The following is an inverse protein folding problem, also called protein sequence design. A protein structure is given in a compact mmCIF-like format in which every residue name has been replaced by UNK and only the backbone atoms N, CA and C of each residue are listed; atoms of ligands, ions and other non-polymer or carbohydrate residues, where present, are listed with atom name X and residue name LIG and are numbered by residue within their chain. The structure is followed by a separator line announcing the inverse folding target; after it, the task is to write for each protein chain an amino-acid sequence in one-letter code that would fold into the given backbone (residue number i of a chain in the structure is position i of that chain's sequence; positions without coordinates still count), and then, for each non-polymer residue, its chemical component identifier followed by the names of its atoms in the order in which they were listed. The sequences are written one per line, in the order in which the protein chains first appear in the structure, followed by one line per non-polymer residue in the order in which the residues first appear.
data_IF_313076411096
#
_entry.id   IF_313076411096
#
_cell.length_a   1.000
_cell.length_b   1.000
_cell.length_c   1.000
_cell.angle_alpha   90.00
_cell.angle_beta   90.00
_cell.angle_gamma   90.00
#
_symmetry.space_group_name_H-M   'P 1'
#
loop_
_entity.id
_entity.type
_entity.pdbx_description
1 polymer ?
#
# COMPACT_ATOMS: atom_id res chain seq x y z
N UNK A 1 -72.20 -21.91 -20.88
CA UNK A 1 -70.62 -21.90 -21.49
C UNK A 1 -69.74 -20.71 -20.89
N UNK A 2 -69.12 -20.88 -20.64
CA UNK A 2 -68.66 -20.33 -19.72
C UNK A 2 -67.11 -19.98 -20.37
N UNK A 3 -66.93 -18.32 -20.49
CA UNK A 3 -65.92 -17.71 -20.99
C UNK A 3 -64.55 -17.31 -19.93
N UNK A 4 -63.21 -17.81 -20.00
CA UNK A 4 -62.08 -17.63 -19.34
C UNK A 4 -61.64 -16.09 -19.54
N UNK A 5 -61.06 -15.24 -19.03
CA UNK A 5 -60.75 -14.17 -18.50
C UNK A 5 -59.05 -14.55 -18.93
N UNK A 6 -58.37 -14.19 -20.23
CA UNK A 6 -56.86 -14.23 -20.41
C UNK A 6 -55.92 -13.35 -19.63
N UNK A 7 -55.78 -13.73 -18.37
CA UNK A 7 -54.42 -13.18 -17.54
C UNK A 7 -53.14 -13.45 -18.06
N UNK A 8 -52.79 -12.45 -18.90
CA UNK A 8 -51.38 -11.99 -18.84
C UNK A 8 -50.33 -11.88 -17.92
N UNK A 9 -49.84 -12.80 -17.71
CA UNK A 9 -48.60 -12.82 -16.73
C UNK A 9 -47.19 -12.21 -17.62
N UNK A 10 -47.33 -11.08 -17.06
CA UNK A 10 -46.04 -10.22 -17.50
C UNK A 10 -44.60 -10.47 -16.58
N UNK A 11 -44.05 -11.52 -16.80
CA UNK A 11 -42.78 -11.56 -16.44
C UNK A 11 -41.67 -10.57 -16.57
N UNK A 12 -41.88 -9.88 -15.38
CA UNK A 12 -40.60 -8.92 -15.21
C UNK A 12 -39.14 -9.63 -15.31
N UNK A 13 -38.42 -9.68 -15.36
CA UNK A 13 -37.02 -10.68 -15.35
C UNK A 13 -35.75 -9.29 -15.08
N UNK A 14 -36.12 -9.62 -14.05
CA UNK A 14 -34.73 -8.19 -13.54
C UNK A 14 -33.79 -8.83 -14.46
N UNK A 15 -33.41 -8.06 -14.81
CA UNK A 15 -31.41 -8.36 -15.49
C UNK A 15 -30.55 -7.58 -14.14
N UNK A 16 -30.03 -8.45 -13.84
CA UNK A 16 -28.79 -8.62 -13.01
C UNK A 16 -27.74 -7.85 -13.75
N UNK A 17 -27.52 -6.68 -13.27
CA UNK A 17 -26.48 -5.99 -14.24
C UNK A 17 -25.62 -6.18 -13.05
N UNK A 18 -24.39 -7.17 -12.75
CA UNK A 18 -23.53 -7.73 -12.36
C UNK A 18 -22.48 -5.62 -12.81
N UNK A 19 -22.16 -5.10 -12.09
CA UNK A 19 -21.54 -4.36 -11.65
C UNK A 19 -20.12 -4.73 -11.77
N UNK A 20 -19.33 -5.00 -12.75
CA UNK A 20 -17.79 -5.36 -13.01
C UNK A 20 -17.29 -4.14 -12.65
N UNK A 21 -16.93 -4.15 -11.58
CA UNK A 21 -15.21 -2.90 -11.22
C UNK A 21 -14.42 -3.68 -11.58
N UNK A 22 -13.58 -2.55 -12.68
CA UNK A 22 -12.84 -3.06 -13.36
C UNK A 22 -11.22 -3.11 -12.41
N UNK A 23 -11.13 -4.44 -12.45
CA UNK A 23 -9.83 -4.47 -10.99
C UNK A 23 -9.05 -3.53 -11.68
N UNK A 24 -8.17 -2.98 -10.41
CA UNK A 24 -6.84 -1.67 -11.08
C UNK A 24 -5.81 -2.90 -11.14
N UNK A 25 -5.77 -2.69 -12.80
CA UNK A 25 -4.21 -3.91 -13.25
C UNK A 25 -3.34 -2.24 -13.02
N UNK A 26 -2.30 -2.99 -12.73
CA UNK A 26 -0.52 -2.57 -12.20
C UNK A 26 0.11 -3.41 -13.25
N UNK A 27 1.22 -2.71 -13.76
CA UNK A 27 2.24 -3.50 -14.23
C UNK A 27 3.03 -4.14 -13.14
N UNK A 28 3.89 -5.62 -13.92
CA UNK A 28 4.36 -6.52 -13.00
C UNK A 28 5.90 -5.79 -12.38
N UNK A 29 5.70 -5.61 -11.46
CA UNK A 29 7.11 -4.78 -10.63
C UNK A 29 8.26 -5.70 -10.20
N UNK A 30 9.21 -5.73 -10.72
CA UNK A 30 10.70 -6.60 -10.04
C UNK A 30 11.30 -5.97 -9.31
N UNK A 31 12.25 -6.58 -8.84
CA UNK A 31 13.37 -5.67 -7.80
C UNK A 31 14.42 -6.33 -7.07
N UNK A 32 15.57 -5.60 -7.26
CA UNK A 32 16.72 -6.45 -7.19
C UNK A 32 17.12 -7.28 -5.87
N UNK A 33 18.04 -8.19 -5.75
CA UNK A 33 18.36 -9.00 -4.36
C UNK A 33 19.36 -7.95 -3.58
N UNK A 34 19.60 -8.39 -2.81
CA UNK A 34 20.34 -7.49 -1.45
C UNK A 34 20.02 -5.87 -1.25
N UNK A 35 18.60 -5.41 -1.23
CA UNK A 35 18.27 -4.30 -0.76
C UNK A 35 18.62 -4.22 1.15
N UNK A 36 19.64 -3.25 0.95
CA UNK A 36 19.53 -2.72 2.52
C UNK A 36 18.16 -1.54 3.35
N UNK A 37 17.55 -2.55 4.41
CA UNK A 37 16.59 -1.53 4.88
C UNK A 37 16.60 -1.39 6.00
N UNK A 38 18.47 -1.12 6.73
CA UNK A 38 18.49 -0.51 8.04
C UNK A 38 18.29 1.09 7.93
N UNK A 39 19.05 1.32 6.81
CA UNK A 39 18.25 3.12 7.21
C UNK A 39 17.03 3.39 7.20
N UNK A 40 16.09 2.66 6.68
CA UNK A 40 14.40 3.02 6.49
C UNK A 40 13.97 2.66 7.69
N UNK A 41 14.98 1.67 8.65
CA UNK A 41 14.26 1.22 9.67
C UNK A 41 14.74 2.13 10.57
N UNK A 42 15.59 2.49 10.69
CA UNK A 42 15.93 3.91 11.55
C UNK A 42 15.27 4.65 11.61
N UNK A 43 14.99 5.46 10.35
CA UNK A 43 13.97 6.46 10.00
C UNK A 43 12.96 6.05 10.70
N UNK A 44 11.75 5.01 10.25
CA UNK A 44 10.50 4.81 11.05
C UNK A 44 10.95 4.92 12.11
N UNK A 45 11.83 4.06 12.65
CA UNK A 45 11.82 4.00 14.71
C UNK A 45 11.83 5.36 15.20
N UNK A 46 12.20 6.55 14.36
CA UNK A 46 12.35 7.59 14.83
C UNK A 46 11.30 8.42 14.63
N UNK A 47 10.57 8.39 13.51
CA UNK A 47 9.57 9.55 12.88
C UNK A 47 7.66 9.00 13.30
N UNK A 48 7.79 7.14 12.80
CA UNK A 48 6.80 6.88 13.30
C UNK A 48 6.56 6.36 14.90
N UNK A 49 5.54 6.75 15.80
CA UNK A 49 4.81 6.80 16.41
C UNK A 49 3.93 4.70 16.83
N UNK A 50 3.94 4.84 18.77
CA UNK A 50 3.01 3.37 18.32
C UNK A 50 1.96 3.46 17.48
N UNK A 51 0.81 4.52 17.27
CA UNK A 51 -0.05 4.35 16.84
C UNK A 51 0.13 4.61 15.29
N UNK A 52 1.63 4.35 14.44
CA UNK A 52 1.59 4.41 13.54
C UNK A 52 1.57 5.43 12.71
N UNK A 53 1.42 7.14 13.52
CA UNK A 53 1.54 8.56 12.73
C UNK A 53 3.03 8.98 12.79
N UNK A 54 3.15 9.51 11.60
CA UNK A 54 4.29 9.94 11.16
C UNK A 54 4.50 11.80 12.15
N UNK A 55 5.24 11.67 12.47
CA UNK A 55 5.64 13.50 13.04
C UNK A 55 6.71 14.29 11.34
N UNK A 56 5.85 14.12 10.42
CA UNK A 56 6.50 15.14 9.50
C UNK A 56 7.19 16.21 9.50
N UNK A 57 6.07 17.08 10.17
CA UNK A 57 7.30 18.13 10.67
C UNK A 57 8.94 18.26 11.08
N UNK A 58 8.67 17.59 12.13
CA UNK A 58 10.34 17.06 12.34
C UNK A 58 11.08 16.70 11.25
N UNK A 59 10.70 15.54 10.79
CA UNK A 59 11.35 14.85 9.09
C UNK A 59 11.91 15.99 8.19
N UNK A 60 10.37 16.72 7.93
CA UNK A 60 10.87 17.46 7.03
C UNK A 60 12.36 18.73 7.50
N UNK A 61 12.65 18.81 8.39
CA UNK A 61 13.34 19.91 8.74
C UNK A 61 15.04 19.55 8.80
N UNK A 62 15.17 18.05 8.79
CA UNK A 62 16.08 17.01 8.68
C UNK A 62 16.64 16.96 7.47
N UNK A 63 17.54 17.74 6.50
CA UNK A 63 18.15 17.45 5.81
C UNK A 63 18.82 16.34 5.49
N UNK A 64 19.70 15.89 6.30
CA UNK A 64 20.12 14.41 6.91
C UNK A 64 19.20 13.34 6.50
N UNK A 65 18.33 13.28 7.52
CA UNK A 65 17.41 11.88 7.30
C UNK A 65 16.53 11.89 5.68
N UNK A 66 16.06 13.55 5.27
CA UNK A 66 15.67 13.21 4.29
C UNK A 66 16.49 13.25 3.18
N UNK A 67 18.03 13.00 3.29
CA UNK A 67 18.95 12.01 1.90
C UNK A 67 19.51 11.14 2.51
N UNK A 68 18.91 10.54 3.25
CA UNK A 68 19.49 8.84 3.78
C UNK A 68 17.88 8.42 3.65
N UNK A 69 16.48 8.78 3.07
CA UNK A 69 15.36 8.48 2.50
C UNK A 69 15.65 8.37 1.54
N UNK A 70 16.48 9.74 1.20
CA UNK A 70 16.51 9.31 -0.89
C UNK A 70 17.61 8.29 -1.20
N UNK A 71 18.67 8.18 -0.39
CA UNK A 71 19.72 7.21 -0.73
C UNK A 71 19.17 6.28 -0.36
N UNK A 72 18.42 5.75 0.43
CA UNK A 72 17.80 4.31 0.47
C UNK A 72 16.68 3.99 -0.74
N UNK A 73 16.04 4.95 -1.42
CA UNK A 73 14.84 4.89 -2.18
C UNK A 73 16.48 4.70 -3.90
N UNK A 74 17.27 5.39 -3.68
CA UNK A 74 18.08 5.07 -4.90
C UNK A 74 18.68 3.81 -5.15
N UNK A 75 18.41 2.67 -3.81
CA UNK A 75 19.12 1.64 -4.32
C UNK A 75 18.14 0.65 -4.95
N UNK A 76 16.61 0.62 -5.52
CA UNK A 76 15.64 0.78 -5.91
C UNK A 76 15.48 0.95 -7.93
N UNK A 77 16.39 2.34 -7.95
CA UNK A 77 16.21 2.39 -9.17
C UNK A 77 17.83 1.75 -10.45
N UNK A 78 18.34 1.26 -10.18
CA UNK A 78 19.01 0.71 -11.30
C UNK A 78 18.64 -0.46 -11.40
N UNK A 79 19.08 -1.14 -12.50
CA UNK A 79 18.72 -2.21 -13.91
C UNK A 79 18.91 -3.04 -12.57
N UNK A 80 18.17 -4.42 -13.55
CA UNK A 80 17.60 -5.53 -12.17
C UNK A 80 18.56 -6.34 -12.99
N UNK A 81 19.98 -6.76 -12.31
CA UNK A 81 20.64 -8.24 -13.25
C UNK A 81 19.94 -9.36 -12.39
N UNK A 82 19.55 -9.40 -11.14
CA UNK A 82 19.49 -10.77 -10.46
C UNK A 82 17.90 -9.80 -9.78
N UNK A 83 16.95 -10.92 -10.09
CA UNK A 83 15.70 -10.21 -9.56
C UNK A 83 15.26 -10.99 -8.20
N UNK A 84 14.98 -10.18 -7.06
CA UNK A 84 14.87 -10.89 -5.82
C UNK A 84 12.84 -12.31 -5.94
N UNK A 85 12.98 -13.27 -5.11
CA UNK A 85 11.65 -13.74 -5.26
C UNK A 85 11.08 -13.97 -3.66
N UNK A 86 10.14 -14.59 -3.48
CA UNK A 86 9.10 -15.34 -2.22
C UNK A 86 9.46 -13.29 -1.36
N UNK A 87 9.98 -13.73 -0.39
CA UNK A 87 9.66 -13.03 1.09
C UNK A 87 10.76 -11.36 0.71
N UNK A 88 11.87 -11.92 0.36
CA UNK A 88 12.61 -11.09 -0.64
C UNK A 88 12.15 -10.19 -1.00
N UNK A 89 11.51 -10.48 -2.40
CA UNK A 89 10.34 -9.19 -2.91
C UNK A 89 9.73 -8.56 -2.52
N UNK A 90 8.91 -9.17 -1.65
CA UNK A 90 8.15 -9.04 -0.78
C UNK A 90 8.17 -8.23 -0.21
N UNK A 91 9.03 -7.84 1.03
CA UNK A 91 10.02 -7.23 1.64
C UNK A 91 10.02 -5.65 1.26
N UNK A 92 11.25 -6.11 -0.13
CA UNK A 92 11.61 -5.20 -0.85
C UNK A 92 10.30 -4.21 -1.32
N UNK A 93 9.48 -4.87 -1.87
CA UNK A 93 8.66 -3.71 -2.41
C UNK A 93 7.59 -2.90 -1.57
N UNK A 94 7.47 -3.72 -0.67
CA UNK A 94 6.87 -2.81 0.49
C UNK A 94 7.29 -2.04 1.41
N UNK A 95 8.88 -2.25 1.38
CA UNK A 95 9.23 -1.17 1.78
C UNK A 95 9.69 0.29 1.06
N UNK A 96 9.90 -0.54 0.07
CA UNK A 96 10.00 0.68 -1.52
C UNK A 96 8.47 1.30 -1.55
N UNK A 97 7.03 0.77 -1.49
CA UNK A 97 5.84 1.42 -1.06
C UNK A 97 6.16 2.30 0.12
N UNK A 98 5.77 2.17 0.67
CA UNK A 98 5.64 3.04 1.91
C UNK A 98 6.88 3.85 2.02
N UNK A 99 8.10 3.66 1.79
CA UNK A 99 9.53 5.17 1.55
C UNK A 99 8.91 5.85 0.44
N UNK A 100 8.16 5.24 -0.27
CA UNK A 100 7.68 6.08 -1.93
C UNK A 100 6.79 7.45 -1.32
N UNK A 101 5.45 6.58 -0.48
CA UNK A 101 4.98 7.11 0.05
C UNK A 101 5.14 8.35 1.06
N UNK A 102 5.83 8.13 1.68
CA UNK A 102 6.35 8.81 3.09
C UNK A 102 7.30 10.12 2.44
N UNK A 103 8.37 10.00 1.36
CA UNK A 103 8.52 10.58 0.80
C UNK A 103 8.03 11.78 -0.20
N UNK A 104 7.06 11.54 -1.03
CA UNK A 104 6.15 11.64 -1.77
C UNK A 104 4.92 13.45 -0.89
N UNK A 105 5.15 12.64 0.25
CA UNK A 105 4.11 13.41 1.36
C UNK A 105 4.91 14.62 1.97
N UNK A 106 6.56 13.85 2.41
CA UNK A 106 7.55 14.77 2.87
C UNK A 106 8.05 16.18 1.30
N UNK A 107 7.91 15.40 0.47
CA UNK A 107 8.14 16.80 -0.86
C UNK A 107 6.50 17.74 -0.78
N UNK A 108 5.61 17.42 -0.77
CA UNK A 108 4.39 18.58 -0.06
C UNK A 108 3.71 18.31 0.96
N UNK A 109 4.64 18.36 1.98
CA UNK A 109 4.20 18.93 3.02
C UNK A 109 4.61 20.65 3.60
N UNK A 110 3.25 21.09 4.21
CA UNK A 110 2.44 20.62 4.60
C UNK A 110 0.89 20.36 3.78
N UNK A 111 0.60 19.00 4.04
CA UNK A 111 -0.71 18.17 3.02
C UNK A 111 -1.74 18.01 3.80
N UNK A 112 -2.84 18.09 3.92
CA UNK A 112 -3.81 17.78 4.67
C UNK A 112 -4.39 16.08 3.97
N UNK A 113 -3.91 15.46 2.73
CA UNK A 113 -4.37 14.40 2.35
C UNK A 113 -3.47 13.89 1.26
N UNK A 114 -2.80 12.42 0.90
CA UNK A 114 -2.50 12.37 -0.25
C UNK A 114 -3.20 12.46 -1.27
N UNK A 115 -4.89 12.00 -0.52
CA UNK A 115 -5.64 12.37 -1.93
C UNK A 115 -5.91 13.39 -2.36
N UNK A 116 -5.73 14.31 -1.81
CA UNK A 116 -5.76 16.15 -2.78
C UNK A 116 -4.38 16.23 -3.72
N UNK A 117 -3.52 15.41 -3.23
CA UNK A 117 -2.04 15.24 -4.21
C UNK A 117 -2.82 14.55 -5.40
N UNK A 118 -2.52 15.60 -6.61
CA UNK A 118 -2.67 15.06 -8.46
C UNK A 118 -1.71 13.16 -8.80
N UNK A 119 -2.94 12.50 -8.98
CA UNK A 119 -2.27 11.23 -9.52
C UNK A 119 -1.68 10.42 -8.53
N UNK A 120 -1.46 10.41 -7.39
CA UNK A 120 -0.68 10.36 -6.09
C UNK A 120 0.19 8.49 -6.51
N UNK A 121 -1.11 7.77 -6.79
CA UNK A 121 -0.91 6.40 -6.40
C UNK A 121 -1.22 5.78 -8.07
N UNK A 122 -1.60 6.36 -9.23
CA UNK A 122 -1.30 6.09 -10.31
C UNK A 122 0.13 6.47 -11.50
N UNK A 123 0.57 7.85 -11.01
CA UNK A 123 1.60 8.52 -11.61
C UNK A 123 2.63 7.60 -11.74
N UNK A 124 3.27 7.19 -12.92
CA UNK A 124 4.76 6.61 -13.14
C UNK A 124 5.51 7.09 -12.44
N UNK A 125 5.89 7.67 -11.39
CA UNK A 125 6.76 8.73 -10.81
C UNK A 125 8.18 7.95 -9.76
N UNK A 126 8.04 6.95 -9.45
CA UNK A 126 8.91 5.94 -8.61
C UNK A 126 10.01 5.22 -9.59
N UNK A 127 10.92 4.98 -9.19
CA UNK A 127 12.05 4.51 -9.93
C UNK A 127 12.70 2.97 -9.18
N UNK A 128 12.25 2.05 -10.07
CA UNK A 128 12.49 0.99 -9.95
C UNK A 128 13.28 -0.01 -10.85
N UNK A 129 14.13 -0.58 -10.91
CA UNK A 129 14.59 -1.48 -12.08
C UNK A 129 15.09 -0.77 -13.30
N UNK A 130 15.33 0.40 -13.36
CA UNK A 130 15.68 1.12 -14.58
C UNK A 130 14.62 1.74 -15.15
N UNK A 131 13.02 1.91 -14.59
CA UNK A 131 12.06 2.34 -15.25
C UNK A 131 11.31 2.74 -14.37
N UNK A 132 10.42 3.80 -14.62
CA UNK A 132 9.27 4.32 -13.80
C UNK A 132 7.67 3.84 -13.61
N UNK A 133 7.60 3.32 -12.11
CA UNK A 133 6.34 2.67 -11.61
C UNK A 133 6.04 3.70 -10.73
N UNK A 134 4.62 3.20 -10.56
CA UNK A 134 3.38 3.93 -9.80
C UNK A 134 3.17 3.07 -8.43
N UNK A 135 2.50 3.16 -7.60
CA UNK A 135 2.73 3.02 -6.34
C UNK A 135 1.13 1.80 -6.84
N UNK A 136 0.32 1.58 -7.75
CA UNK A 136 -0.60 1.12 -8.29
C UNK A 136 0.31 0.07 -8.91
N UNK A 137 1.56 -0.07 -9.82
CA UNK A 137 2.26 -0.79 -10.10
C UNK A 137 2.39 -2.16 -9.26
N UNK A 138 3.33 -1.01 -7.89
CA UNK A 138 3.88 -2.30 -6.83
C UNK A 138 2.30 -2.74 -6.20
N UNK A 139 1.66 -2.08 -5.99
CA UNK A 139 0.30 -2.89 -5.42
C UNK A 139 -0.40 -3.74 -6.02
N UNK A 140 -0.49 -3.60 -7.26
CA UNK A 140 -1.61 -4.55 -7.69
C UNK A 140 -0.81 -5.35 -8.66
N UNK A 141 0.10 -4.71 -9.34
CA UNK A 141 1.13 -5.57 -10.53
C UNK A 141 2.13 -6.43 -9.66
N UNK A 142 2.41 -6.38 -8.65
CA UNK A 142 3.21 -7.44 -8.35
C UNK A 142 3.13 -7.74 -6.46
N UNK A 143 2.97 -6.73 -5.35
CA UNK A 143 2.20 -7.13 -4.53
C UNK A 143 1.17 -8.39 -4.00
N UNK A 144 0.14 -7.47 -4.31
CA UNK A 144 -1.17 -8.94 -4.66
C UNK A 144 -1.11 -9.29 -5.30
N UNK A 145 -0.37 -9.88 -6.34
CA UNK A 145 -0.29 -11.33 -6.91
C UNK A 145 0.79 -12.29 -5.83
N UNK A 146 1.45 -11.63 -5.00
CA UNK A 146 2.60 -12.44 -4.56
C UNK A 146 2.12 -13.34 -2.54
N UNK A 147 1.29 -11.64 -2.19
CA UNK A 147 0.99 -11.98 -0.87
C UNK A 147 -0.65 -12.00 -0.42
N UNK A 148 -1.41 -12.35 -1.74
CA UNK A 148 -2.78 -11.28 -1.84
C UNK A 148 -3.12 -10.52 -0.74
N UNK A 149 -4.60 -10.97 -0.45
CA UNK A 149 -5.26 -9.98 0.43
C UNK A 149 -4.61 -9.38 1.50
N UNK A 150 -3.10 -9.64 1.69
CA UNK A 150 -2.11 -9.41 3.07
C UNK A 150 -1.21 -7.53 2.73
N UNK A 151 -1.36 -8.00 1.25
CA UNK A 151 -0.83 -6.55 0.63
C UNK A 151 -1.36 -4.97 1.33
N UNK A 152 -2.58 -5.28 1.42
CA UNK A 152 -3.44 -3.60 1.91
C UNK A 152 -2.91 -3.32 2.97
N UNK A 153 -2.71 -4.68 4.15
CA UNK A 153 -2.47 -4.51 5.42
C UNK A 153 -0.85 -3.88 5.95
N UNK A 154 -0.16 -4.14 4.74
CA UNK A 154 1.18 -3.56 4.79
C UNK A 154 1.50 -2.26 4.34
N UNK A 155 0.72 -1.59 3.45
CA UNK A 155 1.22 -0.55 2.42
C UNK A 155 0.53 0.63 3.40
N UNK A 156 0.81 1.57 3.36
CA UNK A 156 0.50 2.61 3.58
C UNK A 156 -0.32 3.42 3.07
N UNK A 157 -1.55 3.80 2.93
CA UNK A 157 -1.89 5.10 2.21
C UNK A 157 -2.38 6.06 2.51
N UNK A 158 -1.31 6.52 3.80
CA UNK A 158 -1.36 7.85 4.54
C UNK A 158 -2.70 8.35 4.69
N UNK A 159 -3.79 7.68 4.75
CA UNK A 159 -5.14 8.06 5.94
C UNK A 159 -5.35 7.42 7.43
N UNK A 160 -5.86 8.52 7.94
CA UNK A 160 -6.32 8.02 9.29
C UNK A 160 -6.89 6.20 9.53
N UNK A 161 -7.83 6.07 8.75
CA UNK A 161 -8.44 4.85 8.58
C UNK A 161 -7.41 3.63 8.28
N UNK A 162 -6.72 3.35 6.98
CA UNK A 162 -5.47 3.40 7.07
C UNK A 162 -5.22 2.04 7.91
N UNK A 163 -4.55 1.15 7.54
CA UNK A 163 -3.63 0.04 7.92
C UNK A 163 -2.20 0.98 8.43
N UNK A 164 -2.03 0.93 9.88
CA UNK A 164 -1.00 1.75 10.69
C UNK A 164 -0.01 1.53 9.81
N UNK A 165 1.25 2.73 9.66
CA UNK A 165 2.55 2.19 9.53
C UNK A 165 3.24 1.90 10.24
N UNK A 166 4.35 0.40 9.76
CA UNK A 166 4.87 0.08 11.28
C UNK A 166 6.01 0.81 11.50
N UNK A 167 6.80 0.40 12.76
CA UNK A 167 8.02 0.99 13.01
C UNK A 167 9.15 0.25 12.69
N UNK A 168 9.14 -0.34 11.50
CA UNK A 168 10.13 -1.27 11.15
C UNK A 168 9.90 -1.51 9.85
N UNK A 169 10.97 -1.28 9.24
CA UNK A 169 11.45 -1.87 7.88
C UNK A 169 10.92 -3.58 7.96
N UNK A 170 10.56 -4.13 6.59
CA UNK A 170 10.11 -5.35 6.18
C UNK A 170 11.48 -6.04 5.90
N UNK A 171 11.77 -7.76 6.58
CA UNK A 171 12.72 -7.81 5.99
C UNK A 171 12.76 -9.43 5.25
N UNK A 172 13.50 -9.86 4.59
CA UNK A 172 13.20 -11.29 3.66
C UNK A 172 13.05 -12.39 5.25
N UNK A 173 13.79 -12.35 5.81
CA UNK A 173 13.62 -13.46 7.21
C UNK A 173 12.52 -13.73 8.32
N UNK A 174 11.52 -11.97 8.09
CA UNK A 174 10.81 -11.57 9.47
C UNK A 174 9.19 -11.49 8.41
N UNK A 175 9.47 -11.47 6.96
CA UNK A 175 8.20 -11.17 6.31
C UNK A 175 6.91 -11.63 7.21
N UNK A 176 6.92 -13.15 6.94
CA UNK A 176 5.92 -13.47 7.40
C UNK A 176 5.12 -13.29 8.90
N UNK A 177 6.32 -12.95 9.74
CA UNK A 177 5.51 -12.29 11.16
C UNK A 177 5.14 -11.30 11.16
N UNK A 178 5.73 -10.64 10.38
CA UNK A 178 6.11 -8.85 10.37
C UNK A 178 4.55 -8.08 9.32
N UNK A 179 4.00 -9.20 8.13
CA UNK A 179 3.12 -8.89 7.61
C UNK A 179 1.84 -9.46 8.75
N UNK A 180 1.73 -10.66 9.16
CA UNK A 180 0.81 -11.00 10.37
C UNK A 180 1.07 -10.19 11.18
N UNK A 181 1.69 -9.41 11.77
CA UNK A 181 1.87 -8.40 13.04
C UNK A 181 0.81 -7.43 12.44
N UNK A 182 1.66 -6.37 11.27
CA UNK A 182 0.43 -5.79 10.77
C UNK A 182 -1.06 -5.75 10.50
N UNK A 183 -1.04 -7.22 10.10
CA UNK A 183 -2.69 -7.38 9.74
C UNK A 183 -3.47 -7.04 11.21
N UNK A 184 -3.03 -8.22 11.99
CA UNK A 184 -3.40 -8.26 13.51
C UNK A 184 -3.06 -6.59 14.01
N UNK A 185 -2.71 -6.08 14.00
CA UNK A 185 -2.54 -4.42 14.29
C UNK A 185 -3.57 -3.63 13.85
N UNK A 186 -3.80 -3.57 12.28
CA UNK A 186 -5.15 -2.79 11.98
C UNK A 186 -6.22 -3.63 12.24
N UNK A 187 -6.81 -4.65 12.25
CA UNK A 187 -7.86 -5.40 12.69
C UNK A 187 -8.02 -4.98 14.39
N UNK A 188 -6.77 -5.15 14.99
CA UNK A 188 -7.01 -4.81 16.70
C UNK A 188 -7.31 -3.33 17.07
N UNK A 189 -7.57 -2.53 15.54
CA UNK A 189 -7.56 -0.98 15.71
C UNK A 189 -9.61 -0.71 16.60
N UNK A 190 -9.62 -0.29 17.98
CA UNK A 190 -10.79 -0.11 18.84
C UNK A 190 -11.48 1.46 18.04
N UNK A 191 -9.94 2.27 17.74
CA UNK A 191 -11.04 4.00 17.23
C UNK A 191 -11.50 3.31 16.15
N UNK A 192 -11.35 2.18 15.49
CA UNK A 192 -12.33 2.11 14.15
C UNK A 192 -12.90 0.76 14.13
N UNK A 193 -13.07 -0.20 14.92
CA UNK A 193 -13.49 -1.09 15.02
C UNK A 193 -13.99 -1.75 15.83
N UNK A 194 -15.22 -1.10 16.30
CA UNK A 194 -15.75 -1.37 17.66
C UNK A 194 -17.09 -1.83 17.08
N UNK A 195 -17.60 -2.86 17.77
CA UNK A 195 -19.40 -3.97 17.51
C UNK A 195 -19.75 -3.72 18.68
N UNK A 196 -20.42 -2.37 18.94
CA UNK A 196 -21.73 -2.17 20.06
C UNK A 196 -22.51 -3.24 19.97
N UNK A 197 -22.94 -3.98 20.75
CA UNK A 197 -23.71 -4.94 21.19
C UNK A 197 -25.24 -4.65 21.05
N UNK A 198 -25.67 -3.41 21.29
CA UNK A 198 -26.69 -2.92 21.32
C UNK A 198 -27.51 -1.88 20.15
N UNK A 199 -26.16 -1.53 19.10
CA UNK A 199 -26.68 -0.93 17.79
C UNK A 199 -27.14 -1.83 16.83
#
# INVERSE_FOLDING_TARGET
MGTKPWILLIILESVLIAITAPAQTGENVNVRVGIDHSKFDLLLKKYVNEQGLVNYGAWKQSTADLSDLDNYLKQFAAKIDNSAQGNEKAASLVSAYNAFVLRWILSNYPTESIWQLKDSFSAKRNEIGGGKVSLDDIEHGALRPLIGYRAHAVLVCAARSCPPLQRFAYTADKFDEQDDQAYRTWLARDDLNKFLANE
#
